data_IF_502046020874
#
_entry.id   IF_502046020874
#
_cell.length_a   1.000
_cell.length_b   1.000
_cell.length_c   1.000
_cell.angle_alpha   90.00
_cell.angle_beta   90.00
_cell.angle_gamma   90.00
#
_symmetry.space_group_name_H-M   'P 1'
#
loop_
_entity.id
_entity.type
_entity.pdbx_description
1 polymer ?
#
# COMPACT_ATOMS: atom_id res chain seq x y z
N UNK A 1 13.31 -8.70 -5.41
CA UNK A 1 13.53 -8.33 -6.99
C UNK A 1 13.74 -8.88 -8.55
N UNK A 2 15.20 -8.45 -7.93
CA UNK A 2 16.47 -8.65 -8.89
C UNK A 2 17.16 -10.10 -8.17
N UNK A 3 17.13 -10.55 -7.60
CA UNK A 3 17.46 -11.93 -6.93
C UNK A 3 17.04 -13.31 -7.71
N UNK A 4 15.28 -12.98 -7.66
CA UNK A 4 14.33 -13.51 -8.45
C UNK A 4 13.92 -13.62 -9.45
N UNK A 5 14.95 -13.01 -10.61
CA UNK A 5 14.50 -12.20 -12.06
C UNK A 5 14.09 -13.37 -12.76
N UNK A 6 13.98 -14.53 -12.65
CA UNK A 6 14.06 -15.20 -13.59
C UNK A 6 12.32 -15.67 -13.16
N UNK A 7 12.08 -15.68 -12.25
CA UNK A 7 10.42 -15.65 -11.94
C UNK A 7 9.33 -14.88 -12.47
N UNK A 8 9.89 -13.45 -13.09
CA UNK A 8 9.37 -12.39 -14.37
C UNK A 8 9.25 -13.30 -15.38
N UNK A 9 10.28 -13.92 -15.97
CA UNK A 9 9.60 -14.41 -16.83
C UNK A 9 8.61 -15.10 -17.17
N UNK A 10 7.75 -15.51 -16.51
CA UNK A 10 7.01 -16.54 -16.41
C UNK A 10 5.73 -15.76 -16.15
N UNK A 11 5.86 -14.45 -15.58
CA UNK A 11 4.47 -13.38 -15.74
C UNK A 11 3.47 -13.25 -16.61
N UNK A 12 2.32 -12.83 -16.42
CA UNK A 12 1.73 -12.70 -17.28
C UNK A 12 2.15 -11.06 -18.57
N UNK A 13 1.98 -10.16 -17.88
CA UNK A 13 3.41 -8.96 -18.94
C UNK A 13 3.90 -9.82 -19.88
N UNK A 14 5.09 -10.65 -19.50
CA UNK A 14 5.84 -11.13 -20.76
C UNK A 14 5.64 -12.52 -21.72
N UNK A 15 4.26 -13.42 -21.18
CA UNK A 15 4.12 -14.63 -21.80
C UNK A 15 2.95 -13.80 -22.39
N UNK A 16 2.37 -12.80 -22.58
CA UNK A 16 1.28 -12.86 -23.21
C UNK A 16 0.48 -11.13 -23.34
N UNK A 17 0.73 -10.53 -22.74
CA UNK A 17 0.16 -8.91 -23.03
C UNK A 17 1.53 -9.02 -24.06
N UNK A 18 1.32 -8.37 -25.42
CA UNK A 18 1.64 -7.17 -26.15
C UNK A 18 2.16 -6.29 -25.64
N UNK A 19 3.20 -5.86 -25.76
CA UNK A 19 3.92 -4.43 -25.60
C UNK A 19 3.27 -3.55 -26.22
N UNK A 20 2.79 -2.93 -25.39
CA UNK A 20 2.08 -1.70 -25.97
C UNK A 20 2.18 -0.57 -24.84
N UNK A 21 1.20 0.55 -25.09
CA UNK A 21 0.81 2.34 -24.36
C UNK A 21 0.47 1.54 -22.80
N UNK A 22 -0.10 0.05 -22.53
CA UNK A 22 -0.42 0.24 -20.96
C UNK A 22 0.80 -0.45 -20.22
N UNK A 23 1.57 -1.07 -21.01
CA UNK A 23 2.93 -1.61 -20.14
C UNK A 23 3.79 -0.92 -20.18
N UNK A 24 4.01 0.38 -21.51
CA UNK A 24 4.99 1.09 -21.22
C UNK A 24 4.53 2.07 -20.23
N UNK A 25 3.36 2.84 -19.85
CA UNK A 25 3.16 3.73 -19.48
C UNK A 25 2.95 3.35 -17.71
N UNK A 26 3.02 2.21 -17.47
CA UNK A 26 2.82 1.64 -16.34
C UNK A 26 4.19 1.57 -15.97
N UNK A 27 5.17 1.25 -16.47
CA UNK A 27 7.00 0.93 -16.05
C UNK A 27 7.20 2.22 -16.06
N UNK A 28 7.33 3.06 -17.15
CA UNK A 28 7.73 4.61 -16.89
C UNK A 28 7.59 5.82 -16.38
N UNK A 29 6.02 5.41 -16.04
CA UNK A 29 5.45 6.80 -15.76
C UNK A 29 4.52 6.41 -14.28
N UNK A 30 3.56 5.46 -13.92
CA UNK A 30 3.03 4.73 -12.78
C UNK A 30 3.50 4.46 -11.93
N UNK A 31 4.65 3.64 -11.93
CA UNK A 31 5.59 2.81 -11.25
C UNK A 31 6.50 3.96 -10.38
N UNK A 32 7.51 4.68 -10.88
CA UNK A 32 8.50 5.52 -10.60
C UNK A 32 8.18 6.64 -9.96
N UNK A 33 6.65 7.10 -10.77
CA UNK A 33 5.63 8.58 -9.95
C UNK A 33 4.90 8.08 -8.60
N UNK A 34 4.33 7.52 -8.42
CA UNK A 34 3.04 6.78 -7.98
C UNK A 34 3.96 5.60 -6.32
N UNK A 35 4.89 5.12 -6.77
CA UNK A 35 5.82 4.43 -5.53
C UNK A 35 6.58 5.51 -4.41
N UNK A 36 7.08 6.00 -4.61
CA UNK A 36 7.78 7.21 -3.99
C UNK A 36 7.28 7.99 -3.11
N UNK A 37 5.99 8.66 -4.22
CA UNK A 37 4.53 9.61 -3.03
C UNK A 37 4.10 8.47 -2.10
N UNK A 38 3.72 7.10 -2.23
CA UNK A 38 3.05 6.50 -0.86
C UNK A 38 4.50 6.60 0.06
N UNK A 39 5.74 5.94 -0.58
CA UNK A 39 6.84 5.96 0.39
C UNK A 39 6.77 7.49 1.16
N UNK A 40 6.89 8.67 0.56
CA UNK A 40 6.69 9.52 0.96
C UNK A 40 5.43 10.03 2.19
N UNK A 41 4.33 9.95 1.46
CA UNK A 41 3.50 9.94 2.57
C UNK A 41 3.14 9.15 3.97
N UNK A 42 4.32 7.81 3.76
CA UNK A 42 3.87 6.72 5.33
C UNK A 42 5.55 7.87 6.09
N UNK A 43 6.73 7.66 5.21
CA UNK A 43 7.60 8.36 5.96
C UNK A 43 7.22 9.86 6.72
N UNK A 44 6.34 10.42 6.39
CA UNK A 44 5.91 11.87 6.71
C UNK A 44 5.30 11.60 7.90
N UNK A 45 4.13 10.40 7.52
CA UNK A 45 2.89 10.11 8.49
C UNK A 45 3.84 9.61 9.86
N UNK A 46 4.91 8.57 10.12
CA UNK A 46 5.91 8.25 10.75
C UNK A 46 6.47 9.30 11.77
N UNK A 47 6.98 10.09 10.84
CA UNK A 47 7.97 11.50 11.73
C UNK A 47 6.84 12.30 11.71
N UNK A 48 5.29 12.53 11.87
CA UNK A 48 4.67 13.03 12.26
C UNK A 48 4.04 12.27 13.83
N UNK A 49 3.98 11.00 13.36
CA UNK A 49 3.28 10.52 14.72
C UNK A 49 4.64 10.20 15.82
N UNK A 50 5.57 10.13 15.55
CA UNK A 50 6.51 9.75 16.34
C UNK A 50 7.05 11.06 16.62
N UNK A 51 7.04 12.16 16.15
CA UNK A 51 7.39 13.65 16.33
C UNK A 51 6.39 14.05 17.46
N UNK A 52 4.88 13.85 17.77
CA UNK A 52 4.05 13.91 18.53
C UNK A 52 4.22 13.46 19.80
N UNK A 53 4.39 11.99 19.50
CA UNK A 53 5.26 11.35 21.10
C UNK A 53 6.16 11.29 21.52
N UNK A 54 7.22 11.75 20.80
CA UNK A 54 8.78 12.68 21.21
C UNK A 54 8.10 13.68 22.17
N UNK A 55 7.39 14.77 21.49
CA UNK A 55 6.98 16.05 22.20
C UNK A 55 6.22 16.15 23.51
N UNK A 56 5.38 14.81 23.46
CA UNK A 56 4.44 14.35 24.61
C UNK A 56 5.78 14.11 25.70
N UNK A 57 6.36 12.93 25.37
CA UNK A 57 7.70 12.46 26.25
C UNK A 57 8.72 13.37 26.53
N UNK A 58 8.97 14.50 26.31
CA UNK A 58 10.24 15.80 26.35
C UNK A 58 8.91 16.64 27.22
N UNK A 59 7.59 16.70 27.09
CA UNK A 59 6.78 17.53 27.88
C UNK A 59 6.87 17.11 29.32
N UNK A 60 6.77 15.87 29.57
CA UNK A 60 6.60 15.06 30.81
C UNK A 60 7.87 15.18 31.55
N UNK A 61 9.20 14.99 30.87
CA UNK A 61 10.24 14.62 30.80
C UNK A 61 10.78 15.91 31.71
N UNK A 62 11.05 17.17 30.57
CA UNK A 62 11.24 18.16 31.12
C UNK A 62 10.42 19.75 30.76
N UNK A 63 9.68 19.87 31.30
CA UNK A 63 8.63 20.77 30.77
C UNK A 63 8.82 22.36 30.27
N UNK A 64 10.02 22.75 30.20
CA UNK A 64 10.69 23.86 30.21
C UNK A 64 11.18 23.46 29.18
N UNK A 65 12.05 22.49 28.27
CA UNK A 65 13.04 21.91 27.43
C UNK A 65 11.82 22.38 25.72
N UNK A 66 12.24 22.99 25.19
CA UNK A 66 12.34 23.32 23.80
C UNK A 66 11.63 22.44 22.65
N UNK A 67 10.92 22.12 22.09
CA UNK A 67 11.06 21.02 20.96
C UNK A 67 11.77 21.13 20.34
N UNK A 68 12.65 19.97 19.28
CA UNK A 68 13.40 20.40 18.15
C UNK A 68 14.65 21.85 18.61
N UNK A 69 14.44 22.58 19.65
CA UNK A 69 15.03 23.54 19.85
C UNK A 69 14.61 24.80 19.63
N UNK A 70 13.64 24.84 19.04
CA UNK A 70 12.80 26.09 19.01
C UNK A 70 11.40 26.33 19.40
N UNK A 71 10.64 25.21 19.07
CA UNK A 71 9.20 24.75 19.24
C UNK A 71 8.76 24.94 21.05
N UNK A 72 8.62 25.90 21.77
CA UNK A 72 7.79 25.72 23.15
C UNK A 72 6.48 25.04 23.49
N UNK A 73 6.37 24.25 23.92
CA UNK A 73 5.26 23.36 24.29
C UNK A 73 4.11 24.29 24.75
N UNK A 74 2.75 24.65 24.59
CA UNK A 74 1.64 25.09 24.64
C UNK A 74 0.93 24.19 25.41
N UNK A 75 0.50 24.15 26.56
CA UNK A 75 -0.29 23.32 27.60
C UNK A 75 -1.82 24.06 27.54
N UNK A 76 -2.91 23.58 27.17
CA UNK A 76 -4.15 23.95 27.76
C UNK A 76 -5.10 23.22 28.66
N UNK A 77 -5.22 23.69 29.97
CA UNK A 77 -5.55 22.45 31.00
C UNK A 77 -4.18 21.60 31.55
N UNK A 78 -3.07 21.65 31.09
CA UNK A 78 -2.42 20.80 31.35
C UNK A 78 -1.90 19.65 30.56
N UNK A 79 -2.72 19.81 29.05
CA UNK A 79 -3.29 18.58 28.36
C UNK A 79 -2.39 19.18 27.34
N UNK A 80 -1.75 18.43 26.34
CA UNK A 80 -0.90 18.81 24.86
C UNK A 80 -2.04 18.48 23.90
N UNK A 81 -2.32 19.48 23.38
CA UNK A 81 -3.76 19.38 22.29
C UNK A 81 -2.82 19.02 21.14
N UNK A 82 -1.75 18.12 20.63
CA UNK A 82 -1.58 17.80 19.30
C UNK A 82 -0.98 16.50 19.63
N UNK A 83 -2.27 15.67 19.13
CA UNK A 83 -2.24 14.19 18.97
C UNK A 83 -1.86 13.83 17.53
N UNK A 84 -0.88 13.25 16.79
CA UNK A 84 -0.91 12.95 15.38
C UNK A 84 -1.38 12.20 15.00
N UNK A 85 -2.58 11.86 15.17
CA UNK A 85 -3.32 11.33 14.53
C UNK A 85 -4.48 12.40 13.62
N UNK A 86 -4.46 13.09 14.80
CA UNK A 86 -5.08 14.56 14.09
C UNK A 86 -4.53 14.98 12.61
N UNK A 87 -3.50 14.48 11.97
CA UNK A 87 -2.23 15.12 10.84
C UNK A 87 -2.14 13.89 9.95
N UNK A 88 -2.41 13.08 10.46
CA UNK A 88 -2.42 11.25 9.46
C UNK A 88 -3.89 11.52 9.06
N UNK A 89 -5.44 11.87 9.61
CA UNK A 89 -6.54 11.57 8.56
C UNK A 89 -6.80 13.39 7.72
N UNK A 90 -6.14 13.95 7.71
CA UNK A 90 -5.99 14.75 6.59
C UNK A 90 -6.05 15.02 5.42
N UNK A 91 -5.25 13.89 5.28
CA UNK A 91 -4.73 13.02 3.91
C UNK A 91 -6.04 12.59 2.69
N UNK A 92 -7.39 12.72 3.27
CA UNK A 92 -8.62 12.79 2.27
C UNK A 92 -8.59 11.27 2.05
N UNK A 93 -9.16 11.24 0.66
CA UNK A 93 -9.43 9.75 -0.09
C UNK A 93 -8.10 9.09 -0.70
N UNK A 94 -7.02 9.73 -0.48
CA UNK A 94 -5.54 9.64 -1.58
C UNK A 94 -4.87 8.23 -0.90
N UNK A 95 -4.56 8.25 0.69
CA UNK A 95 -4.13 7.13 0.72
C UNK A 95 -5.02 5.87 0.54
N UNK A 96 -6.43 5.89 0.30
CA UNK A 96 -7.06 4.52 -0.11
C UNK A 96 -7.17 4.36 -1.35
N UNK A 97 -6.55 5.02 -2.29
CA UNK A 97 -6.94 5.04 -3.57
C UNK A 97 -5.81 3.93 -3.93
N UNK A 98 -4.49 4.03 -3.57
CA UNK A 98 -3.44 3.01 -3.74
C UNK A 98 -3.46 1.30 -3.49
N UNK A 99 -3.99 1.14 -2.44
CA UNK A 99 -4.45 -0.04 -2.06
C UNK A 99 -5.97 -0.42 -2.65
N UNK A 100 -6.66 -0.13 -3.26
CA UNK A 100 -8.06 0.28 -3.73
C UNK A 100 -7.51 -0.34 -5.51
N UNK A 101 -6.91 -0.05 -5.90
CA UNK A 101 -5.96 0.07 -7.04
C UNK A 101 -5.18 -0.98 -7.14
N UNK A 102 -4.64 -1.87 -6.36
CA UNK A 102 -3.95 -3.21 -6.23
C UNK A 102 -5.31 -4.21 -5.93
N UNK A 103 -6.29 -3.98 -5.09
CA UNK A 103 -7.39 -4.88 -5.05
C UNK A 103 -8.34 -5.01 -6.28
N UNK A 104 -8.65 -3.72 -7.15
CA UNK A 104 -9.19 -3.94 -8.60
C UNK A 104 -7.84 -4.81 -9.50
N UNK A 105 -6.77 -4.73 -9.17
CA UNK A 105 -5.67 -5.20 -10.35
C UNK A 105 -5.81 -6.69 -10.48
N UNK A 106 -5.66 -7.00 -8.68
CA UNK A 106 -5.65 -8.67 -8.51
C UNK A 106 -7.29 -8.99 -8.52
N UNK A 107 -7.58 -8.39 -8.84
CA UNK A 107 -9.49 -9.40 -8.96
C UNK A 107 -9.52 -9.47 -10.93
N UNK A 108 -9.19 -8.23 -11.36
CA UNK A 108 -9.26 -7.94 -12.67
C UNK A 108 -7.95 -9.14 -13.11
N UNK A 109 -6.72 -9.53 -12.88
CA UNK A 109 -5.79 -10.29 -12.89
C UNK A 109 -6.62 -12.04 -12.48
N UNK A 110 -7.27 -12.15 -11.66
CA UNK A 110 -7.89 -13.57 -11.05
C UNK A 110 -8.49 -14.24 -12.17
N UNK A 111 -9.19 -12.74 -12.90
CA UNK A 111 -10.49 -13.51 -13.64
C UNK A 111 -9.74 -14.14 -14.98
N UNK A 112 -8.66 -13.40 -15.25
CA UNK A 112 -8.12 -13.72 -16.20
C UNK A 112 -6.94 -15.07 -16.12
N UNK A 113 -6.68 -15.29 -15.04
CA UNK A 113 -5.76 -16.69 -15.07
C UNK A 113 -7.16 -17.83 -14.57
N UNK A 114 -8.09 -17.35 -14.18
CA UNK A 114 -9.60 -18.60 -13.85
C UNK A 114 -9.79 -18.60 -15.06
N UNK A 115 -9.94 -18.32 -16.62
CA UNK A 115 -10.86 -18.14 -17.79
C UNK A 115 -9.24 -18.99 -18.40
N UNK A 116 -8.08 -18.44 -18.42
CA UNK A 116 -7.38 -19.38 -18.64
C UNK A 116 -7.00 -21.15 -18.53
N UNK A 117 -6.89 -21.05 -16.88
CA UNK A 117 -6.83 -22.24 -16.05
C UNK A 117 -8.35 -23.23 -17.09
N UNK A 118 -8.79 -22.32 -16.91
CA UNK A 118 -10.31 -23.05 -17.24
C UNK A 118 -10.27 -23.87 -19.07
N UNK A 119 -9.96 -23.08 -19.79
CA UNK A 119 -9.63 -22.77 -21.37
C UNK A 119 -8.25 -24.41 -21.38
N UNK A 120 -7.36 -24.40 -20.44
CA UNK A 120 -6.05 -25.08 -20.58
C UNK A 120 -6.32 -26.64 -19.87
N UNK A 121 -7.11 -26.52 -18.74
CA UNK A 121 -7.33 -28.12 -17.85
C UNK A 121 -8.60 -28.36 -18.29
N UNK A 122 -9.98 -27.93 -18.63
CA UNK A 122 -11.44 -28.15 -19.26
C UNK A 122 -11.72 -28.84 -17.50
N UNK A 123 -12.18 -29.83 -17.89
CA UNK A 123 -13.02 -30.54 -16.80
C UNK A 123 -12.06 -31.31 -15.37
N UNK A 124 -10.22 -30.89 -15.31
CA UNK A 124 -9.40 -31.18 -14.29
C UNK A 124 -9.79 -29.83 -13.12
N UNK A 125 -9.79 -28.48 -13.73
CA UNK A 125 -10.04 -27.12 -13.75
C UNK A 125 -11.65 -27.22 -12.89
N UNK A 126 -12.44 -27.81 -12.90
CA UNK A 126 -13.83 -28.09 -12.73
C UNK A 126 -13.50 -28.82 -11.03
N UNK A 127 -13.26 -29.77 -11.14
CA UNK A 127 -13.09 -30.54 -10.55
C UNK A 127 -12.24 -29.76 -8.91
N UNK A 128 -11.11 -29.26 -9.31
CA UNK A 128 -9.68 -28.40 -8.17
C UNK A 128 -11.28 -27.33 -7.84
N UNK A 129 -11.71 -26.85 -9.30
CA UNK A 129 -12.60 -25.40 -8.25
C UNK A 129 -13.50 -26.12 -7.34
N UNK A 130 -14.18 -27.29 -7.62
CA UNK A 130 -14.99 -27.81 -6.12
C UNK A 130 -14.03 -28.05 -4.91
N UNK A 131 -13.08 -28.57 -5.02
CA UNK A 131 -12.26 -28.79 -3.70
C UNK A 131 -11.66 -27.52 -3.37
N UNK A 132 -11.63 -26.12 -4.19
CA UNK A 132 -10.94 -24.76 -3.86
C UNK A 132 -11.79 -23.92 -3.70
N UNK A 133 -12.44 -23.75 -3.59
CA UNK A 133 -13.81 -22.69 -3.72
C UNK A 133 -13.45 -21.64 -4.00
N UNK A 134 -12.68 -21.08 -2.80
CA UNK A 134 -12.34 -19.38 -2.51
C UNK A 134 -10.42 -19.65 -3.34
N UNK A 135 -10.41 -18.54 -4.05
CA UNK A 135 -10.24 -17.73 -4.99
C UNK A 135 -8.45 -16.71 -4.60
N UNK A 136 -9.17 -16.05 -3.54
CA UNK A 136 -7.84 -15.14 -3.42
C UNK A 136 -7.93 -14.88 -1.68
N UNK A 137 -9.12 -15.21 -1.02
CA UNK A 137 -8.86 -14.71 0.48
C UNK A 137 -10.26 -16.11 0.89
N UNK A 138 -9.09 -16.75 1.76
CA UNK A 138 -9.94 -18.13 2.29
C UNK A 138 -10.99 -17.63 3.15
N UNK A 139 -12.12 -18.59 2.78
CA UNK A 139 -13.66 -18.37 3.68
C UNK A 139 -14.63 -16.66 3.01
N UNK A 140 -13.46 -16.23 2.27
CA UNK A 140 -14.47 -14.62 1.76
C UNK A 140 -14.59 -14.79 0.29
N UNK A 141 -13.51 -14.96 -0.24
CA UNK A 141 -13.39 -14.54 -1.65
C UNK A 141 -12.69 -15.81 -2.97
#
# INVERSE_FOLDING_TARGET
YFYHEHVHLYTFDFIIEYVGFKLVWGCFVFYPFFYPIAICIFFLGWILSRGANNQKYLFRTQPNALFLGFIRPISINERLLCSGWCLAINGGIYPWLYPLYYIALFIARERTDYERCKEKYGRDWNEYCHRVPYRIIPFLY
#
